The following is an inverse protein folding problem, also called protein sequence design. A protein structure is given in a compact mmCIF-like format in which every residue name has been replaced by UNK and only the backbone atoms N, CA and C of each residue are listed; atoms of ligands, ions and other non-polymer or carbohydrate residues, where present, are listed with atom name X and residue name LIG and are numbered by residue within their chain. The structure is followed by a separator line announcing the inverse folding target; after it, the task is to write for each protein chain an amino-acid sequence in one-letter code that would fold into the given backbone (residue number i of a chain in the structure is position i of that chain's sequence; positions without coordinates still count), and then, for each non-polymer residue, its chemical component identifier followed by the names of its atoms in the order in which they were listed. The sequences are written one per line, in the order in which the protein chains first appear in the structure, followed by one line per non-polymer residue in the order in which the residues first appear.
data_IF_381785124499
#
_entry.id   IF_381785124499
#
_cell.length_a   1.000
_cell.length_b   1.000
_cell.length_c   1.000
_cell.angle_alpha   90.00
_cell.angle_beta   90.00
_cell.angle_gamma   90.00
#
_symmetry.space_group_name_H-M   'P 1'
#
loop_
_entity.id
_entity.type
_entity.pdbx_description
1 polymer ?
#
# COMPACT_ATOMS: atom_id res chain seq x y z
N UNK A 1 4.34 -31.70 -4.60
CA UNK A 1 3.72 -30.82 -3.64
C UNK A 1 4.43 -29.97 -3.23
N UNK A 2 3.40 -28.82 -3.15
CA UNK A 2 4.59 -27.64 -3.10
C UNK A 2 4.67 -27.50 -0.88
N UNK A 3 5.38 -27.46 -0.66
CA UNK A 3 5.67 -27.03 0.75
C UNK A 3 5.28 -25.57 1.43
N UNK A 4 4.10 -24.98 2.50
CA UNK A 4 3.74 -23.97 2.06
C UNK A 4 3.78 -23.80 4.05
N UNK A 5 5.03 -23.01 4.28
CA UNK A 5 4.89 -22.32 5.63
C UNK A 5 4.95 -21.22 6.06
N UNK A 6 4.30 -21.05 7.35
CA UNK A 6 3.75 -19.98 7.86
C UNK A 6 4.33 -19.09 8.09
N UNK A 7 4.43 -17.24 7.69
CA UNK A 7 5.35 -16.22 7.86
C UNK A 7 4.19 -15.34 8.84
N UNK A 8 5.42 -14.36 9.22
CA UNK A 8 4.65 -13.03 9.69
C UNK A 8 4.58 -12.08 8.88
N UNK A 9 3.46 -11.75 8.75
CA UNK A 9 3.14 -10.45 8.12
C UNK A 9 3.47 -9.14 8.04
N UNK A 10 3.91 -8.74 7.60
CA UNK A 10 4.36 -6.98 7.74
C UNK A 10 3.66 -6.02 7.92
N UNK A 11 3.83 -5.28 9.26
CA UNK A 11 2.28 -4.24 9.65
C UNK A 11 3.24 -2.96 9.68
N UNK A 12 2.83 -2.06 9.32
CA UNK A 12 3.50 -0.45 9.75
C UNK A 12 3.10 -0.07 10.80
N UNK A 13 4.10 0.57 11.62
CA UNK A 13 4.25 1.10 12.89
C UNK A 13 2.63 2.07 12.92
N UNK A 14 2.48 2.15 14.11
CA UNK A 14 0.83 3.11 14.36
C UNK A 14 1.34 4.37 14.12
N UNK A 15 2.07 4.63 14.28
CA UNK A 15 2.18 6.29 13.56
C UNK A 15 2.33 6.57 11.86
N UNK A 16 2.50 5.41 11.42
CA UNK A 16 2.49 5.53 9.73
C UNK A 16 1.40 4.69 9.21
N UNK A 17 0.07 3.94 9.82
CA UNK A 17 -0.65 3.20 9.47
C UNK A 17 -1.86 3.86 8.38
N UNK A 18 -1.90 5.15 9.14
CA UNK A 18 -2.42 6.20 8.43
C UNK A 18 -2.66 7.07 6.96
N UNK A 19 -0.55 6.50 6.91
CA UNK A 19 0.18 7.54 5.38
C UNK A 19 -0.20 6.05 4.71
N UNK A 20 0.03 4.59 5.12
CA UNK A 20 0.37 3.55 4.20
C UNK A 20 -1.25 2.53 4.04
N UNK A 21 -2.32 3.41 4.34
CA UNK A 21 -3.23 3.36 4.08
C UNK A 21 -3.82 3.89 2.59
N UNK A 22 -4.61 2.48 1.69
CA UNK A 22 -5.01 2.74 0.44
C UNK A 22 -6.01 2.66 0.26
N UNK A 23 -6.75 3.46 -0.20
CA UNK A 23 -7.83 2.91 -0.68
C UNK A 23 -8.34 1.63 -1.61
N UNK A 24 -9.69 1.31 -1.89
CA UNK A 24 -9.31 -0.04 -3.10
C UNK A 24 -9.31 0.62 -4.06
N UNK A 25 -8.79 -0.44 -4.83
CA UNK A 25 -8.39 -0.53 -5.97
C UNK A 25 -9.87 -0.06 -7.36
N UNK A 26 -10.91 -0.25 -6.95
CA UNK A 26 -12.39 -0.13 -7.54
C UNK A 26 -12.36 1.49 -7.56
N UNK A 27 -12.06 2.29 -6.63
CA UNK A 27 -11.95 3.71 -5.73
C UNK A 27 -11.60 4.58 -6.86
N UNK A 28 -10.27 4.03 -7.64
CA UNK A 28 -8.94 5.34 -7.99
C UNK A 28 -8.57 4.40 -9.33
N UNK A 29 -8.19 5.46 -9.97
CA UNK A 29 -7.69 5.20 -11.40
C UNK A 29 -6.33 5.73 -11.11
N UNK A 30 -5.10 5.34 -12.28
CA UNK A 30 -4.47 5.53 -11.89
C UNK A 30 -3.17 7.38 -12.13
N UNK A 31 -4.00 8.05 -13.05
CA UNK A 31 -3.71 9.34 -12.54
C UNK A 31 -4.03 9.92 -11.10
N UNK A 32 -5.49 8.95 -10.27
CA UNK A 32 -5.52 9.64 -8.64
C UNK A 32 -4.41 8.93 -8.27
N UNK A 33 -4.44 7.71 -8.66
CA UNK A 33 -3.43 7.41 -7.45
C UNK A 33 -1.54 7.81 -7.67
N UNK A 34 -1.29 8.41 -8.98
CA UNK A 34 0.22 8.96 -8.78
C UNK A 34 0.18 10.49 -7.82
N UNK A 35 -1.05 11.00 -8.05
CA UNK A 35 -1.66 12.26 -7.50
C UNK A 35 -1.64 11.93 -5.82
N UNK A 36 -2.28 11.01 -4.98
CA UNK A 36 -1.87 10.79 -3.61
C UNK A 36 -0.82 10.22 -3.55
N UNK A 37 0.24 9.64 -4.24
CA UNK A 37 1.41 8.89 -4.23
C UNK A 37 2.63 10.15 -4.28
N UNK A 38 2.52 11.55 -4.66
CA UNK A 38 3.08 12.24 -4.69
C UNK A 38 3.48 12.69 -3.33
N UNK A 39 2.30 13.65 -2.65
CA UNK A 39 1.88 13.87 -1.53
C UNK A 39 2.57 12.77 -0.24
N UNK A 40 2.72 11.78 -0.58
CA UNK A 40 2.91 11.18 1.15
C UNK A 40 4.34 10.18 0.39
N UNK A 41 5.49 10.08 0.80
CA UNK A 41 6.50 8.83 0.37
C UNK A 41 6.18 7.58 0.77
N UNK A 42 4.68 7.19 1.79
CA UNK A 42 5.13 5.70 2.82
C UNK A 42 3.85 5.10 2.32
N UNK A 43 3.45 5.86 0.81
CA UNK A 43 2.31 4.89 0.44
C UNK A 43 2.74 3.69 -0.44
N UNK A 44 2.00 2.65 -0.86
CA UNK A 44 1.99 1.92 -1.82
C UNK A 44 1.22 2.18 -3.56
N UNK A 45 0.81 3.39 -3.86
CA UNK A 45 0.41 3.83 -4.66
C UNK A 45 1.83 4.17 -5.47
N UNK A 46 2.95 4.26 -5.48
CA UNK A 46 4.14 4.27 -6.20
C UNK A 46 4.16 3.51 -7.61
N UNK A 47 3.25 3.88 -8.33
CA UNK A 47 3.21 2.95 -9.62
C UNK A 47 4.03 3.46 -10.34
N UNK A 48 4.89 2.57 -11.26
CA UNK A 48 5.78 3.12 -12.20
C UNK A 48 5.11 3.29 -13.59
#
# INVERSE_FOLDING_TARGET
MADVRPFRGVRPVPELAEKVAAPPYDVLDSEEARALAENNPYTFLHIN
#
